data_IF_388080539517
#
_entry.id   IF_388080539517
#
_cell.length_a   1.000
_cell.length_b   1.000
_cell.length_c   1.000
_cell.angle_alpha   90.00
_cell.angle_beta   90.00
_cell.angle_gamma   90.00
#
_symmetry.space_group_name_H-M   'P 1'
#
loop_
_entity.id
_entity.type
_entity.pdbx_description
1 polymer ?
#
# COMPACT_ATOMS: atom_id res chain seq x y z
N UNK A 1 -32.19 0.85 11.91
CA UNK A 1 -30.82 -0.17 11.59
C UNK A 1 -29.90 -0.06 10.13
N UNK A 2 -28.99 0.69 10.60
CA UNK A 2 -28.14 1.46 9.12
C UNK A 2 -26.80 0.03 9.46
N UNK A 3 -26.97 -0.35 7.97
CA UNK A 3 -26.64 -1.42 7.16
C UNK A 3 -24.54 -1.80 7.53
N UNK A 4 -25.03 -3.15 7.56
CA UNK A 4 -23.58 -3.90 7.54
C UNK A 4 -22.14 -2.87 5.97
N UNK A 5 -21.18 -2.33 6.80
CA UNK A 5 -20.72 -1.82 5.89
C UNK A 5 -20.01 -3.13 5.42
N UNK A 6 -20.08 -3.79 4.07
CA UNK A 6 -19.38 -4.80 3.29
C UNK A 6 -17.68 -4.55 3.94
N UNK A 7 -17.44 -6.03 4.11
CA UNK A 7 -15.87 -6.36 4.27
C UNK A 7 -15.63 -6.72 3.03
N UNK A 8 -16.21 -6.47 1.81
CA UNK A 8 -15.94 -7.02 0.18
C UNK A 8 -14.68 -5.82 0.14
N UNK A 9 -13.34 -6.55 0.06
CA UNK A 9 -12.23 -6.08 -0.41
C UNK A 9 -10.86 -6.65 0.01
N UNK A 10 -10.69 -7.44 1.31
CA UNK A 10 -9.64 -7.76 2.10
C UNK A 10 -9.03 -9.10 1.73
N UNK A 11 -9.51 -9.99 0.95
CA UNK A 11 -9.42 -11.09 0.62
C UNK A 11 -8.49 -10.71 -0.94
N UNK A 12 -8.54 -10.22 -1.87
CA UNK A 12 -7.66 -9.94 -2.96
C UNK A 12 -6.90 -8.70 -3.11
N UNK A 13 -7.31 -7.94 -2.21
CA UNK A 13 -6.28 -6.94 -1.90
C UNK A 13 -4.93 -6.85 -1.76
N UNK A 14 -4.77 -8.44 -0.89
CA UNK A 14 -3.46 -8.65 -0.03
C UNK A 14 -2.77 -9.15 -1.41
N UNK A 15 -3.17 -10.12 -2.57
CA UNK A 15 -2.57 -10.44 -3.80
C UNK A 15 -2.27 -9.48 -4.47
N UNK A 16 -3.30 -8.53 -5.25
CA UNK A 16 -2.93 -8.09 -5.88
C UNK A 16 -2.01 -6.74 -5.95
N UNK A 17 -2.02 -6.16 -4.15
CA UNK A 17 -0.85 -5.29 -3.39
C UNK A 17 0.81 -5.92 -3.84
N UNK A 18 0.40 -7.29 -3.45
CA UNK A 18 1.87 -7.92 -3.55
C UNK A 18 2.31 -7.96 -5.09
N UNK A 19 1.29 -8.21 -6.09
CA UNK A 19 1.94 -8.57 -7.11
C UNK A 19 2.08 -7.46 -7.77
N UNK A 20 1.29 -5.83 -7.93
CA UNK A 20 1.98 -5.07 -7.97
C UNK A 20 3.14 -4.30 -7.53
N UNK A 21 3.43 -4.49 -6.16
CA UNK A 21 4.44 -3.97 -5.87
C UNK A 21 5.76 -4.61 -6.36
N UNK A 22 5.72 -6.03 -6.72
CA UNK A 22 6.73 -6.60 -7.49
C UNK A 22 6.76 -6.52 -8.94
N UNK A 23 5.62 -6.08 -9.73
CA UNK A 23 5.43 -5.84 -11.12
C UNK A 23 6.27 -4.10 -11.10
N UNK A 24 6.02 -3.69 -10.36
CA UNK A 24 6.68 -2.25 -10.57
C UNK A 24 8.13 -1.66 -9.54
N UNK A 25 8.60 -3.28 -9.20
CA UNK A 25 9.89 -3.37 -8.57
C UNK A 25 11.13 -2.98 -9.96
N UNK A 26 11.83 -2.47 -9.26
CA UNK A 26 13.40 -1.98 -9.92
C UNK A 26 14.69 -2.54 -9.24
N UNK A 27 15.91 -2.52 -9.96
CA UNK A 27 16.77 -3.11 -8.88
C UNK A 27 17.37 -1.95 -8.14
N UNK A 28 17.39 -2.61 -6.60
CA UNK A 28 18.05 -1.29 -5.89
C UNK A 28 16.50 -0.63 -4.70
N UNK A 29 15.38 -1.21 -5.30
CA UNK A 29 14.05 -0.60 -4.66
C UNK A 29 14.24 -1.66 -3.15
N UNK A 30 14.24 -0.59 -2.30
CA UNK A 30 13.67 -1.11 -0.90
C UNK A 30 11.92 -1.40 -0.68
N UNK A 31 11.57 -2.93 -0.29
CA UNK A 31 10.26 -2.66 0.07
C UNK A 31 10.05 -2.83 1.56
N UNK A 32 8.73 -2.37 1.97
CA UNK A 32 7.88 -2.84 3.30
C UNK A 32 9.16 -1.96 4.37
N UNK A 33 9.73 -0.49 4.23
CA UNK A 33 10.74 0.48 4.60
C UNK A 33 9.87 0.82 5.99
N UNK A 34 9.79 1.02 6.96
CA UNK A 34 9.76 1.72 8.14
C UNK A 34 10.35 3.33 8.52
N UNK A 35 9.68 3.78 8.59
CA UNK A 35 9.73 5.62 7.87
C UNK A 35 9.25 6.13 9.28
N UNK A 36 9.09 6.83 9.92
CA UNK A 36 8.23 8.00 10.76
C UNK A 36 7.27 7.50 11.31
N UNK A 37 6.87 6.55 11.65
CA UNK A 37 6.26 5.52 12.23
C UNK A 37 4.70 4.66 11.26
N UNK A 38 5.21 4.55 10.36
CA UNK A 38 4.69 3.95 8.99
C UNK A 38 5.35 3.36 8.25
N UNK A 39 4.97 2.36 7.25
CA UNK A 39 5.49 1.08 6.65
C UNK A 39 5.48 1.95 5.03
N UNK A 40 6.22 1.95 4.03
CA UNK A 40 6.34 2.52 2.88
C UNK A 40 6.85 1.39 1.84
N UNK A 41 5.78 1.01 1.60
CA UNK A 41 5.36 -0.25 -0.06
C UNK A 41 7.06 -0.39 -0.46
N UNK A 42 7.35 0.65 -1.31
CA UNK A 42 8.63 1.01 -1.89
C UNK A 42 9.60 2.06 -1.33
N UNK A 43 10.85 1.92 -1.48
CA UNK A 43 11.90 2.92 -1.26
C UNK A 43 12.85 3.34 -2.31
N UNK A 44 12.64 4.38 -3.08
CA UNK A 44 13.18 4.02 -4.55
C UNK A 44 14.74 5.70 -4.08
N UNK A 45 15.52 5.58 -3.72
CA UNK A 45 16.88 6.46 -3.71
C UNK A 45 15.75 7.54 -2.74
N UNK A 46 15.55 8.64 -3.13
CA UNK A 46 14.73 9.22 -2.19
C UNK A 46 13.12 9.25 -2.53
N UNK A 47 12.93 8.83 -3.38
CA UNK A 47 11.14 8.54 -3.73
C UNK A 47 10.45 7.65 -2.74
N UNK A 48 9.73 7.98 -2.62
CA UNK A 48 8.82 7.00 -1.74
C UNK A 48 7.42 6.62 -2.23
N UNK A 49 6.84 5.50 -2.46
CA UNK A 49 5.79 5.00 -3.23
C UNK A 49 4.95 4.56 -2.40
N UNK A 50 3.81 3.98 -2.50
CA UNK A 50 2.66 3.82 -1.82
C UNK A 50 1.37 2.74 -3.01
N UNK A 51 1.40 1.93 -2.49
CA UNK A 51 0.16 1.51 -3.69
C UNK A 51 -0.52 0.87 -3.26
N UNK A 52 -2.04 1.69 -3.24
CA UNK A 52 -3.26 1.64 -2.92
C UNK A 52 -4.01 0.82 -4.24
N UNK A 53 -4.80 -0.32 -3.44
CA UNK A 53 -5.75 -0.74 -4.69
C UNK A 53 -7.17 -0.94 -3.76
N UNK A 54 -7.14 0.10 -3.05
CA UNK A 54 -9.00 0.15 -2.36
C UNK A 54 -8.64 1.78 -1.85
N UNK A 55 -9.26 2.07 -0.78
CA UNK A 55 -9.77 3.60 -0.94
C UNK A 55 -8.25 4.69 -0.59
N UNK A 56 -8.45 5.72 -1.11
CA UNK A 56 -7.25 6.71 -0.53
C UNK A 56 -7.03 7.23 0.70
N UNK A 57 -8.46 6.48 1.41
CA UNK A 57 -8.65 7.09 2.68
C UNK A 57 -7.71 7.15 3.87
N UNK A 58 -6.93 5.81 3.78
CA UNK A 58 -5.66 5.68 4.47
C UNK A 58 -4.37 6.35 4.61
N UNK A 59 -4.32 6.78 2.98
CA UNK A 59 -3.22 7.65 2.95
C UNK A 59 -3.32 9.41 3.64
N UNK A 60 -4.64 9.20 3.72
CA UNK A 60 -4.59 10.83 4.45
C UNK A 60 -3.67 11.09 5.57
N UNK A 61 -3.42 10.17 6.27
CA UNK A 61 -2.75 10.21 7.43
C UNK A 61 -1.05 10.49 7.43
N UNK A 62 -0.50 10.00 6.01
CA UNK A 62 0.65 9.85 5.98
C UNK A 62 1.17 10.84 5.40
N UNK A 63 0.16 12.19 4.40
CA UNK A 63 0.89 13.26 4.20
C UNK A 63 0.27 14.61 4.91
#
# INVERSE_FOLDING_TARGET
MIGAASKIGTLNEKPLHVALKAWYARPGDRFEVAMGGFIVDIVRGGLLVEIQTGNFSAIKRKL
#
